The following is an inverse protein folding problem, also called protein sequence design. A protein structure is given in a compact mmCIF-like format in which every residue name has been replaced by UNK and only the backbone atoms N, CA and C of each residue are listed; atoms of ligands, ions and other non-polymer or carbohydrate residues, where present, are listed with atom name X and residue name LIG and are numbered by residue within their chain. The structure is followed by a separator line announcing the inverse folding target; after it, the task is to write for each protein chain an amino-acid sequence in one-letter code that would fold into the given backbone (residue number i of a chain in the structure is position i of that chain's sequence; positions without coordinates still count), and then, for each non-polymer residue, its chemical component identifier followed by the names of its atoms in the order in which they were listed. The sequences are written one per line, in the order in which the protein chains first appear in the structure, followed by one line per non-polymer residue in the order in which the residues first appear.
data_IF_804531994504
#
_entry.id   IF_804531994504
#
_cell.length_a   1.000
_cell.length_b   1.000
_cell.length_c   1.000
_cell.angle_alpha   90.00
_cell.angle_beta   90.00
_cell.angle_gamma   90.00
#
_symmetry.space_group_name_H-M   'P 1'
#
loop_
_entity.id
_entity.type
_entity.pdbx_description
1 polymer ?
#
# COMPACT_ATOMS: atom_id res chain seq x y z
N UNK A 1 57.46 3.58 -18.58
CA UNK A 1 56.44 3.32 -17.92
C UNK A 1 55.90 4.74 -17.41
N UNK A 2 54.99 5.98 -17.85
CA UNK A 2 54.48 6.83 -16.93
C UNK A 2 53.34 6.39 -16.96
N UNK A 3 52.79 6.36 -15.33
CA UNK A 3 51.41 6.31 -15.50
C UNK A 3 51.32 7.76 -15.03
N UNK A 4 50.34 8.43 -15.86
CA UNK A 4 49.39 9.23 -15.18
C UNK A 4 48.13 8.95 -14.82
N UNK A 5 47.87 9.15 -13.44
CA UNK A 5 46.75 9.33 -12.26
C UNK A 5 45.87 10.73 -12.27
N UNK A 6 44.52 10.27 -13.29
CA UNK A 6 43.93 11.10 -13.46
C UNK A 6 43.33 11.30 -11.98
N UNK A 7 43.52 11.76 -10.99
CA UNK A 7 42.51 12.86 -10.10
C UNK A 7 41.07 13.28 -10.33
N UNK A 8 40.33 12.83 -10.78
CA UNK A 8 38.69 13.51 -11.19
C UNK A 8 38.43 13.75 -9.42
N UNK A 9 38.00 15.34 -10.11
CA UNK A 9 37.78 15.64 -8.66
C UNK A 9 35.93 15.64 -8.58
N UNK A 10 36.19 14.79 -7.52
CA UNK A 10 34.52 14.44 -7.50
C UNK A 10 33.56 16.26 -6.36
N UNK A 11 32.49 16.18 -7.74
CA UNK A 11 31.75 17.17 -7.23
C UNK A 11 30.72 17.20 -6.03
N UNK A 12 31.12 17.41 -4.81
CA UNK A 12 30.02 16.93 -3.64
C UNK A 12 29.49 17.91 -3.47
N UNK A 13 27.79 17.85 -4.24
CA UNK A 13 26.93 18.78 -4.30
C UNK A 13 25.87 18.73 -3.02
N UNK A 14 26.10 19.64 -2.47
CA UNK A 14 25.61 20.24 -1.03
C UNK A 14 23.46 19.86 -0.94
N UNK A 15 23.00 19.14 -2.09
CA UNK A 15 21.97 19.52 -2.31
C UNK A 15 20.91 18.38 -1.92
N UNK A 16 21.75 17.13 -1.26
CA UNK A 16 20.76 15.44 -1.01
C UNK A 16 20.41 15.67 0.67
N UNK A 17 21.74 16.21 1.71
CA UNK A 17 21.05 16.36 2.78
C UNK A 17 19.95 17.13 3.07
N UNK A 18 20.18 18.33 3.15
CA UNK A 18 18.93 18.93 3.14
C UNK A 18 17.29 18.65 2.98
N UNK A 19 17.46 18.19 1.66
CA UNK A 19 16.17 17.86 0.66
C UNK A 19 16.11 16.55 1.51
N UNK A 20 16.78 15.67 1.87
CA UNK A 20 16.19 14.66 2.57
C UNK A 20 15.90 14.70 4.42
N UNK A 21 16.03 15.57 4.99
CA UNK A 21 16.12 16.25 5.96
C UNK A 21 14.59 16.41 6.01
N UNK A 22 14.37 17.23 5.21
CA UNK A 22 13.04 18.53 5.02
C UNK A 22 12.07 17.54 4.14
N UNK A 23 12.16 16.31 4.12
CA UNK A 23 11.38 15.22 3.32
C UNK A 23 11.23 13.95 4.56
N UNK A 24 12.20 13.81 5.59
CA UNK A 24 11.76 13.30 6.91
C UNK A 24 10.75 13.98 7.64
N UNK A 25 11.26 15.22 8.14
CA UNK A 25 10.19 16.08 9.11
C UNK A 25 8.85 16.11 8.23
N UNK A 26 9.06 15.87 6.84
CA UNK A 26 7.39 16.24 6.63
C UNK A 26 6.60 14.64 7.01
N UNK A 27 7.30 13.68 6.48
CA UNK A 27 6.70 12.47 6.85
C UNK A 27 6.41 12.09 8.06
N UNK A 28 7.18 12.65 9.45
CA UNK A 28 7.08 12.55 10.49
C UNK A 28 5.81 13.41 10.99
N UNK A 29 5.52 14.70 10.31
CA UNK A 29 4.19 15.16 10.25
C UNK A 29 3.02 14.86 10.10
N UNK A 30 2.95 14.20 8.80
CA UNK A 30 1.92 13.36 7.91
C UNK A 30 1.55 11.88 9.20
N UNK A 31 2.80 11.42 9.15
CA UNK A 31 2.33 9.95 10.30
C UNK A 31 1.78 10.49 11.57
N UNK A 32 2.46 12.07 12.01
CA UNK A 32 1.99 11.91 13.30
C UNK A 32 0.07 12.48 13.36
N UNK A 33 -0.39 13.33 12.04
CA UNK A 33 -1.57 13.53 11.47
C UNK A 33 -2.70 12.24 11.61
N UNK A 34 -1.51 11.54 10.84
CA UNK A 34 -2.65 10.61 10.17
C UNK A 34 -2.66 8.99 11.39
N UNK A 35 -2.08 9.46 12.40
CA UNK A 35 -2.37 8.69 13.77
C UNK A 35 -3.50 9.20 14.59
N UNK A 36 -3.29 10.85 14.75
CA UNK A 36 -4.67 11.42 15.52
C UNK A 36 -5.91 11.34 14.39
N UNK A 37 -5.66 11.17 13.24
CA UNK A 37 -6.88 10.67 12.42
C UNK A 37 -7.42 9.34 13.09
N UNK A 38 -6.69 8.32 12.96
CA UNK A 38 -6.92 6.85 13.55
C UNK A 38 -7.80 6.67 14.98
N UNK A 39 -6.97 7.99 15.58
CA UNK A 39 -7.79 8.18 17.16
C UNK A 39 -9.11 8.74 17.32
N UNK A 40 -9.69 9.58 16.12
CA UNK A 40 -11.09 10.00 15.29
C UNK A 40 -11.78 9.23 14.96
N UNK A 41 -11.16 7.92 14.45
CA UNK A 41 -12.22 7.44 13.76
C UNK A 41 -12.25 7.63 12.45
N UNK A 42 -11.77 8.67 11.65
CA UNK A 42 -11.04 9.12 10.65
C UNK A 42 -10.48 8.46 9.47
N UNK A 43 -10.46 7.17 9.47
CA UNK A 43 -9.72 6.02 8.57
C UNK A 43 -9.38 6.43 7.28
N UNK A 44 -10.19 7.25 6.42
CA UNK A 44 -10.03 7.84 5.16
C UNK A 44 -8.66 9.01 5.08
N UNK A 45 -8.80 10.13 6.09
CA UNK A 45 -7.92 10.78 6.63
C UNK A 45 -6.63 10.22 6.76
N UNK A 46 -6.74 9.33 7.74
CA UNK A 46 -5.56 8.58 8.01
C UNK A 46 -5.21 7.86 6.87
N UNK A 47 -5.68 7.14 6.11
CA UNK A 47 -5.11 6.37 5.14
C UNK A 47 -4.18 7.86 3.86
N UNK A 48 -4.89 8.61 3.92
CA UNK A 48 -4.47 9.75 3.35
C UNK A 48 -2.71 10.02 3.92
N UNK A 49 -3.09 10.49 5.02
CA UNK A 49 -1.94 10.96 5.84
C UNK A 49 -0.74 10.26 5.80
N UNK A 50 -1.19 8.51 5.97
CA UNK A 50 0.04 7.24 5.96
C UNK A 50 0.63 7.43 4.43
N UNK A 51 -0.37 7.54 3.41
CA UNK A 51 0.60 7.31 2.25
C UNK A 51 1.08 8.53 1.60
N UNK A 52 0.80 10.11 1.91
CA UNK A 52 2.02 11.20 1.91
C UNK A 52 2.82 10.97 2.80
N UNK A 53 2.95 10.57 3.39
CA UNK A 53 3.95 10.26 4.38
C UNK A 53 5.03 8.87 3.99
N UNK A 54 4.55 8.25 3.34
CA UNK A 54 5.36 7.18 2.49
C UNK A 54 5.31 7.28 1.09
N UNK A 55 4.60 8.50 0.63
CA UNK A 55 5.53 9.23 -0.93
C UNK A 55 6.48 10.03 -0.26
N UNK A 56 6.48 10.50 0.74
CA UNK A 56 7.87 11.74 0.77
C UNK A 56 8.77 10.54 1.56
N UNK A 57 9.07 9.95 2.42
CA UNK A 57 9.78 8.95 3.08
C UNK A 57 10.37 7.87 2.61
N UNK A 58 9.20 6.81 1.75
CA UNK A 58 9.66 5.60 1.55
C UNK A 58 9.74 4.76 2.68
N UNK A 59 9.22 5.12 3.33
CA UNK A 59 10.21 3.86 4.61
C UNK A 59 8.63 3.08 4.86
N UNK A 60 9.12 1.66 4.51
CA UNK A 60 8.23 0.53 4.58
C UNK A 60 7.28 0.31 5.61
N UNK A 61 7.60 0.98 6.90
CA UNK A 61 6.99 0.64 8.14
C UNK A 61 5.89 1.01 8.13
N UNK A 62 5.49 2.11 7.00
CA UNK A 62 4.08 3.06 6.60
C UNK A 62 2.99 2.26 5.55
N UNK A 63 3.97 1.07 5.11
CA UNK A 63 2.81 0.13 4.27
C UNK A 63 2.01 -0.22 5.00
N UNK A 64 2.38 -0.71 6.35
CA UNK A 64 1.34 -1.39 7.26
C UNK A 64 -0.09 -0.73 7.56
N UNK A 65 0.47 0.48 8.13
CA UNK A 65 -0.55 1.95 8.58
C UNK A 65 -1.23 1.92 7.53
N UNK A 66 -0.84 1.92 6.15
CA UNK A 66 -1.62 2.50 4.77
C UNK A 66 -2.64 1.12 4.67
N UNK A 67 -2.35 -0.17 4.47
CA UNK A 67 -3.36 -1.40 4.44
C UNK A 67 -3.82 -1.14 5.98
N UNK A 68 -3.82 -1.11 7.09
CA UNK A 68 -4.74 -1.25 8.32
C UNK A 68 -5.35 -0.17 8.06
N UNK A 69 -5.85 0.92 7.43
CA UNK A 69 -6.58 2.22 7.65
C UNK A 69 -6.97 1.98 5.72
N UNK A 70 -7.11 1.30 5.07
CA UNK A 70 -6.99 0.43 3.87
C UNK A 70 -8.58 -0.14 4.32
N UNK A 71 -7.89 -1.34 4.82
CA UNK A 71 -8.76 -2.37 5.70
C UNK A 71 -10.20 -1.58 6.25
N UNK A 72 -10.36 -0.20 7.35
CA UNK A 72 -10.91 -0.45 7.51
C UNK A 72 -12.17 0.60 7.46
N UNK A 73 -11.35 1.34 5.98
CA UNK A 73 -12.28 1.91 4.87
C UNK A 73 -12.91 0.77 3.53
N UNK A 74 -13.14 -0.11 4.17
CA UNK A 74 -13.54 -1.66 3.05
C UNK A 74 -12.53 -1.32 1.69
N UNK A 75 -11.71 -1.00 1.88
CA UNK A 75 -10.60 -1.00 0.16
C UNK A 75 -9.85 -2.12 0.35
N UNK A 76 -10.57 -3.29 0.31
CA UNK A 76 -9.74 -4.79 0.67
C UNK A 76 -8.86 -5.12 -0.38
N UNK A 77 -8.75 -4.93 -1.59
CA UNK A 77 -7.40 -4.89 -2.47
C UNK A 77 -6.49 -4.07 -2.43
N UNK A 78 -6.52 -3.41 -1.94
CA UNK A 78 -5.36 -1.89 -1.48
C UNK A 78 -5.08 -2.58 -0.74
N UNK A 79 -5.54 -3.00 0.99
CA UNK A 79 -5.19 -3.37 1.92
C UNK A 79 -4.28 -4.50 1.93
N UNK A 80 -4.82 -5.28 1.04
CA UNK A 80 -3.83 -6.76 0.55
C UNK A 80 -2.63 -6.68 0.12
N UNK A 81 -2.60 -5.43 -0.89
CA UNK A 81 -1.01 -5.63 -1.52
C UNK A 81 0.04 -4.20 -0.84
N UNK A 82 -1.06 -3.52 -0.15
CA UNK A 82 0.26 -2.74 0.81
C UNK A 82 0.52 -3.89 1.60
N UNK A 83 0.01 -4.74 2.48
CA UNK A 83 0.36 -5.24 3.42
C UNK A 83 1.51 -6.94 2.45
N UNK A 84 1.35 -6.62 1.51
CA UNK A 84 1.76 -7.47 0.75
C UNK A 84 3.69 -7.01 0.50
N UNK A 85 3.68 -5.52 -0.01
CA UNK A 85 4.10 -4.81 0.09
C UNK A 85 5.60 -4.86 1.23
N UNK A 86 4.76 -4.33 1.95
CA UNK A 86 4.91 -4.43 3.88
C UNK A 86 6.00 -5.73 3.76
N UNK A 87 5.14 -7.27 3.72
CA UNK A 87 6.01 -8.17 3.97
C UNK A 87 7.37 -8.64 2.62
N UNK A 88 7.71 -7.52 1.54
CA UNK A 88 8.27 -8.13 0.74
C UNK A 88 9.53 -7.43 1.28
N UNK A 89 8.89 -6.10 1.50
CA UNK A 89 10.35 -5.01 2.28
C UNK A 89 10.87 -5.11 3.67
N UNK A 90 9.68 -6.02 4.50
CA UNK A 90 9.97 -6.17 5.60
C UNK A 90 10.23 -7.54 6.04
N UNK A 91 10.36 -8.62 5.43
CA UNK A 91 10.68 -9.81 5.55
C UNK A 91 11.04 -10.28 7.26
N UNK A 92 11.36 -9.85 7.50
CA UNK A 92 11.84 -10.02 9.10
C UNK A 92 10.98 -9.25 10.01
N UNK A 93 9.73 -8.60 9.69
CA UNK A 93 8.66 -8.37 10.58
C UNK A 93 7.92 -8.47 11.80
N UNK A 94 8.74 -8.04 12.75
CA UNK A 94 7.95 -8.97 14.25
C UNK A 94 6.30 -9.19 14.43
N UNK A 95 5.70 -8.82 13.36
CA UNK A 95 4.08 -8.91 13.08
C UNK A 95 3.56 -9.34 12.10
N UNK A 96 4.88 -10.18 11.32
CA UNK A 96 4.68 -11.25 9.92
C UNK A 96 3.51 -11.99 10.02
N UNK A 97 3.41 -12.79 11.19
CA UNK A 97 2.38 -14.09 11.15
C UNK A 97 1.14 -12.90 11.11
N UNK A 98 0.60 -12.07 11.70
CA UNK A 98 -0.32 -11.06 11.80
C UNK A 98 -0.60 -10.46 10.61
N UNK A 99 0.02 -10.15 9.57
CA UNK A 99 0.18 -9.97 8.58
C UNK A 99 -0.77 -10.71 7.66
N UNK A 100 0.12 -12.30 7.73
CA UNK A 100 0.30 -13.02 6.78
C UNK A 100 -1.61 -13.42 6.84
N UNK A 101 -2.08 -13.23 8.66
CA UNK A 101 -3.26 -13.36 8.79
C UNK A 101 -4.46 -12.43 8.64
N UNK A 102 -3.70 -11.45 8.13
CA UNK A 102 -4.81 -10.17 7.42
C UNK A 102 -5.35 -10.25 6.11
N UNK A 103 -4.18 -10.95 5.63
CA UNK A 103 -3.97 -11.09 4.02
C UNK A 103 -5.26 -12.29 3.71
N UNK A 104 -5.03 -13.57 4.26
CA UNK A 104 -5.76 -14.12 4.10
C UNK A 104 -7.28 -13.93 4.87
N UNK A 105 -7.51 -13.44 5.25
CA UNK A 105 -8.59 -13.13 5.85
C UNK A 105 -9.73 -12.19 5.03
N UNK A 106 -8.83 -11.39 4.34
CA UNK A 106 -9.04 -10.44 3.15
C UNK A 106 -9.41 -11.37 1.75
N UNK A 107 -8.59 -12.01 1.29
CA UNK A 107 -8.88 -13.06 0.27
C UNK A 107 -9.79 -13.68 0.12
N UNK A 108 -10.21 -14.54 1.13
CA UNK A 108 -11.44 -15.41 1.54
C UNK A 108 -12.27 -14.58 1.91
N UNK A 109 -12.57 -13.29 1.83
CA UNK A 109 -13.89 -12.44 1.87
C UNK A 109 -14.10 -12.40 0.14
N UNK A 110 -13.14 -11.92 0.06
CA UNK A 110 -13.18 -11.52 -1.99
C UNK A 110 -14.01 -12.51 -2.75
N UNK A 111 -13.03 -14.24 -2.52
CA UNK A 111 -13.59 -15.16 -3.09
C UNK A 111 -15.08 -15.56 -2.75
N UNK A 112 -15.56 -14.98 -1.51
CA UNK A 112 -16.57 -15.33 -1.05
C UNK A 112 -18.16 -14.72 -1.49
N UNK A 113 -17.50 -13.36 -1.86
CA UNK A 113 -18.22 -12.72 -3.32
C UNK A 113 -19.31 -13.62 -3.98
N UNK A 114 -20.98 -13.30 -4.39
CA UNK A 114 -21.17 -14.29 -5.12
C UNK A 114 -20.81 -13.90 -6.55
N UNK A 115 -20.51 -15.08 -7.18
CA UNK A 115 -20.59 -15.27 -8.47
C UNK A 115 -21.32 -14.34 -9.59
N UNK A 116 -21.51 -13.09 -8.98
CA UNK A 116 -22.77 -12.11 -9.61
C UNK A 116 -21.80 -11.73 -11.24
N UNK A 117 -22.13 -12.52 -12.16
CA UNK A 117 -21.03 -12.44 -13.25
C UNK A 117 -21.31 -14.14 -14.71
N UNK A 118 -21.96 -14.91 -13.58
CA UNK A 118 -22.04 -16.18 -14.19
C UNK A 118 -23.41 -16.00 -15.30
N UNK A 119 -23.55 -15.14 -16.53
CA UNK A 119 -24.57 -14.92 -16.93
C UNK A 119 -24.41 -16.10 -18.20
N UNK A 120 -23.63 -17.02 -17.86
CA UNK A 120 -23.34 -18.02 -18.78
C UNK A 120 -23.93 -19.40 -18.60
N UNK A 121 -24.75 -19.90 -17.24
CA UNK A 121 -25.16 -20.64 -17.02
C UNK A 121 -26.78 -20.83 -17.02
N UNK A 122 -27.22 -20.21 -17.88
CA UNK A 122 -28.41 -20.45 -18.58
C UNK A 122 -28.77 -21.40 -19.61
N UNK A 123 -29.02 -22.48 -19.18
CA UNK A 123 -29.01 -23.39 -20.45
C UNK A 123 -30.32 -22.56 -21.42
N UNK A 124 -29.69 -22.65 -22.61
CA UNK A 124 -30.48 -22.05 -23.89
C UNK A 124 -31.89 -22.99 -24.33
N UNK A 125 -33.00 -23.40 -23.65
CA UNK A 125 -33.81 -23.12 -23.89
C UNK A 125 -34.73 -22.69 -23.37
N UNK A 126 -35.21 -21.37 -23.54
CA UNK A 126 -36.20 -21.21 -24.55
C UNK A 126 -36.17 -20.56 -25.80
N UNK A 127 -35.82 -20.37 -26.79
CA UNK A 127 -35.49 -19.62 -27.96
C UNK A 127 -36.49 -20.91 -28.92
N UNK A 128 -37.38 -20.53 -28.45
CA UNK A 128 -38.39 -20.98 -29.67
C UNK A 128 -40.29 -20.79 -28.91
N UNK A 129 -40.88 -19.93 -29.67
CA UNK A 129 -41.85 -19.20 -30.23
C UNK A 129 -42.33 -17.76 -30.66
N UNK A 130 -42.36 -17.64 -32.15
CA UNK A 130 -43.12 -16.75 -32.69
C UNK A 130 -44.61 -16.94 -32.02
N UNK A 131 -45.51 -15.64 -32.21
CA UNK A 131 -46.90 -15.44 -32.16
C UNK A 131 -46.89 -14.71 -30.75
N UNK A 132 -47.88 -13.09 -31.27
CA UNK A 132 -48.38 -12.34 -31.37
C UNK A 132 -48.44 -10.85 -32.08
#
# INVERSE_FOLDING_TARGET
MAVLAAFALGSVAPGTAAAQADSEDRARALFEAGRVAVQEGDYEAAYRYFTDAYTSSQRPVLLFNIASAAERIERQDEAVARYREYLAQVPDAENRAYVEGRIRALESRQGAEPEAGSWNSFPSILVRRGIA
#
